data_IF_237019747736
#
_entry.id   IF_237019747736
#
_cell.length_a   1.000
_cell.length_b   1.000
_cell.length_c   1.000
_cell.angle_alpha   90.00
_cell.angle_beta   90.00
_cell.angle_gamma   90.00
#
_symmetry.space_group_name_H-M   'P 1'
#
loop_
_entity.id
_entity.type
_entity.pdbx_description
1 polymer ?
#
# COMPACT_ATOMS: atom_id res chain seq x y z
N UNK A 1 2.38 22.99 -8.70
CA UNK A 1 1.67 22.35 -9.66
C UNK A 1 2.22 21.50 -10.08
N UNK A 2 2.14 20.52 -9.98
CA UNK A 2 2.80 19.05 -10.88
C UNK A 2 2.44 18.80 -11.46
N UNK A 3 3.31 18.71 -12.45
CA UNK A 3 3.30 18.67 -14.06
C UNK A 3 2.72 16.93 -14.60
N UNK A 4 1.90 17.05 -15.00
CA UNK A 4 1.03 15.70 -15.70
C UNK A 4 1.70 15.42 -16.81
N UNK A 5 1.94 15.85 -17.90
CA UNK A 5 2.63 15.53 -18.96
C UNK A 5 3.69 14.22 -19.18
N UNK A 6 4.48 13.72 -18.06
CA UNK A 6 4.98 12.96 -18.16
C UNK A 6 4.86 11.67 -17.04
N UNK A 7 3.76 11.33 -16.78
CA UNK A 7 3.42 10.32 -16.06
C UNK A 7 2.56 9.45 -16.95
N UNK A 8 3.21 7.78 -16.48
CA UNK A 8 2.35 6.96 -17.30
C UNK A 8 1.09 6.73 -17.00
N UNK A 9 0.41 5.96 -17.92
CA UNK A 9 -1.45 6.65 -18.01
C UNK A 9 -1.59 5.46 -16.76
N UNK A 10 -0.81 4.38 -16.60
CA UNK A 10 -1.36 3.65 -15.15
C UNK A 10 -1.09 4.74 -13.84
N UNK A 11 -0.57 5.74 -13.57
CA UNK A 11 0.12 6.67 -13.04
C UNK A 11 -1.44 8.11 -13.20
N UNK A 12 -1.52 7.86 -14.06
CA UNK A 12 -2.57 8.79 -14.31
C UNK A 12 -4.15 8.22 -13.57
N UNK A 13 -4.17 7.31 -14.01
CA UNK A 13 -5.43 6.11 -13.69
C UNK A 13 -5.32 6.11 -12.08
N UNK A 14 -4.00 5.28 -11.27
CA UNK A 14 -3.96 5.34 -10.04
C UNK A 14 -3.99 6.92 -9.48
N UNK A 15 -4.15 7.88 -9.82
CA UNK A 15 -4.57 9.19 -9.72
C UNK A 15 -5.88 9.41 -9.82
N UNK A 16 -7.02 8.83 -10.00
CA UNK A 16 -8.00 8.53 -10.55
C UNK A 16 -9.29 7.83 -10.38
N UNK A 17 -8.07 6.42 -9.71
CA UNK A 17 -8.88 5.58 -8.95
C UNK A 17 -8.38 5.82 -7.17
N UNK A 18 -9.77 6.01 -6.83
CA UNK A 18 -9.11 6.07 -4.58
C UNK A 18 -8.60 5.00 -4.41
N UNK A 19 -8.74 3.76 -4.88
CA UNK A 19 -7.99 2.55 -4.73
C UNK A 19 -7.51 2.19 -6.10
N UNK A 20 -6.19 1.45 -5.69
CA UNK A 20 -5.21 0.50 -7.16
C UNK A 20 -5.00 -0.96 -6.09
N UNK A 21 -4.84 -1.67 -6.74
CA UNK A 21 -4.48 -3.34 -6.38
C UNK A 21 -3.21 -3.29 -6.92
N UNK A 22 -2.22 -3.34 -5.93
CA UNK A 22 -1.03 -3.78 -6.70
C UNK A 22 -0.61 -5.11 -6.50
N UNK A 23 -1.05 -5.60 -5.35
CA UNK A 23 -0.71 -7.99 -5.21
C UNK A 23 -2.17 -8.09 -5.09
N UNK A 24 -2.14 -9.18 -6.11
CA UNK A 24 -3.29 -10.21 -6.00
C UNK A 24 -3.04 -10.82 -5.22
N UNK A 25 -4.38 -11.24 -4.59
CA UNK A 25 -4.54 -13.17 -3.92
C UNK A 25 -3.58 -13.78 -4.87
N UNK A 26 -2.92 -14.78 -4.37
CA UNK A 26 -2.08 -15.29 -5.17
C UNK A 26 -2.03 -16.78 -4.03
N UNK A 27 -2.44 -17.89 -4.60
CA UNK A 27 -2.39 -19.49 -4.47
C UNK A 27 -1.32 -19.56 -3.62
N UNK A 28 -0.86 -20.12 -2.36
CA UNK A 28 0.47 -20.47 -2.00
C UNK A 28 0.85 -22.16 -2.75
N UNK A 29 1.54 -22.51 -2.84
CA UNK A 29 2.00 -23.96 -3.89
C UNK A 29 1.53 -25.22 -2.58
N UNK A 30 2.35 -24.34 -1.78
CA UNK A 30 2.89 -25.27 -0.21
C UNK A 30 1.72 -25.24 0.95
N UNK A 31 0.55 -24.53 0.73
CA UNK A 31 -0.74 -24.89 1.04
C UNK A 31 -1.92 -24.45 0.53
N UNK A 32 -3.36 -24.78 0.91
CA UNK A 32 -4.57 -24.74 0.14
C UNK A 32 -4.92 -23.70 0.65
N UNK A 33 -4.44 -22.55 1.26
CA UNK A 33 -4.71 -21.13 1.69
C UNK A 33 -3.94 -20.14 0.57
N UNK A 34 -4.67 -19.42 0.16
CA UNK A 34 -4.54 -17.72 -0.66
C UNK A 34 -3.97 -16.62 0.29
N UNK A 35 -2.39 -16.01 -0.60
CA UNK A 35 -2.63 -14.68 0.87
C UNK A 35 -3.38 -13.74 0.10
N UNK A 36 -3.57 -12.50 1.07
CA UNK A 36 -4.52 -11.54 1.05
C UNK A 36 -3.94 -10.40 -0.37
N UNK A 37 -4.54 -9.81 -0.76
CA UNK A 37 -4.39 -8.37 -1.81
C UNK A 37 -3.86 -7.85 -1.21
N UNK A 38 -2.74 -6.54 -1.73
CA UNK A 38 -2.13 -5.54 -1.53
C UNK A 38 -2.91 -4.28 -2.61
N UNK A 39 -3.32 -3.29 -1.77
CA UNK A 39 -4.32 -2.39 -1.95
C UNK A 39 -3.36 -0.80 -1.66
N UNK A 40 -2.80 -0.26 -3.05
CA UNK A 40 -3.10 1.62 -2.69
C UNK A 40 -4.13 2.05 -2.57
N UNK A 41 -4.36 3.27 -2.01
CA UNK A 41 -5.28 3.89 -1.40
C UNK A 41 -4.71 5.57 -1.36
N UNK A 42 -5.69 6.35 -1.54
CA UNK A 42 -5.84 7.90 -1.45
C UNK A 42 -6.27 8.24 0.43
N UNK A 43 -6.00 9.14 0.61
CA UNK A 43 -6.81 9.66 1.86
C UNK A 43 -7.91 9.63 1.41
N UNK A 44 -8.77 9.73 0.50
CA UNK A 44 -10.18 9.35 0.23
C UNK A 44 -10.56 8.15 0.01
N UNK A 45 -10.00 7.58 -0.37
CA UNK A 45 -10.40 5.65 0.10
C UNK A 45 -11.02 5.23 1.46
N UNK A 46 -9.38 5.39 2.61
CA UNK A 46 -9.77 5.32 4.10
C UNK A 46 -10.61 6.50 4.32
N UNK A 47 -11.70 7.45 4.18
CA UNK A 47 -12.78 7.90 4.09
C UNK A 47 -14.01 7.52 3.97
N UNK A 48 -13.99 6.09 3.23
CA UNK A 48 -14.98 5.16 2.86
C UNK A 48 -15.08 3.92 3.18
N UNK A 49 -15.59 3.56 4.42
CA UNK A 49 -15.88 2.46 5.38
C UNK A 49 -16.23 1.51 4.67
N UNK A 50 -17.18 1.36 4.01
CA UNK A 50 -18.32 0.70 3.11
C UNK A 50 -16.91 0.39 2.27
N UNK A 51 -15.93 1.12 1.28
CA UNK A 51 -15.46 0.65 0.19
C UNK A 51 -14.29 -0.16 1.14
N UNK A 52 -13.63 -0.30 2.23
CA UNK A 52 -13.11 -0.89 2.84
C UNK A 52 -13.57 -2.57 2.96
N UNK A 53 -14.70 -2.06 3.48
CA UNK A 53 -15.12 -3.53 3.87
C UNK A 53 -15.53 -4.86 2.26
N UNK A 54 -15.96 -3.58 1.65
CA UNK A 54 -16.30 -4.30 -0.34
C UNK A 54 -15.03 -4.89 -0.51
N UNK A 55 -13.71 -4.26 -0.13
CA UNK A 55 -12.53 -5.03 -0.39
C UNK A 55 -11.94 -6.09 0.08
N UNK A 56 -13.14 -6.40 1.55
CA UNK A 56 -12.25 -7.42 2.57
C UNK A 56 -10.91 -6.91 3.10
N UNK A 57 -10.67 -5.00 2.94
CA UNK A 57 -10.17 -4.50 3.51
C UNK A 57 -10.03 -5.01 5.14
N UNK A 58 -8.89 -5.71 5.94
CA UNK A 58 -8.61 -5.08 7.47
C UNK A 58 -7.66 -4.63 8.00
N UNK A 59 -6.79 -4.58 7.30
CA UNK A 59 -5.35 -3.97 7.18
C UNK A 59 -4.97 -2.27 6.94
N UNK A 60 -4.73 -1.83 7.54
CA UNK A 60 -4.34 -0.11 6.87
C UNK A 60 -3.24 0.18 7.32
N UNK A 61 -1.94 0.35 6.53
CA UNK A 61 -1.10 0.81 6.68
C UNK A 61 -1.10 2.79 6.48
N UNK A 62 -1.02 3.66 7.39
CA UNK A 62 -1.37 4.70 6.96
C UNK A 62 0.39 5.18 7.46
N UNK A 63 0.73 6.31 6.04
CA UNK A 63 1.90 6.52 6.11
C UNK A 63 1.28 8.34 6.18
N UNK A 64 1.51 9.02 7.81
CA UNK A 64 0.72 10.67 7.82
C UNK A 64 1.40 11.08 8.99
N UNK A 65 1.81 12.74 9.03
CA UNK A 65 1.91 12.85 10.12
C UNK A 65 1.25 13.85 10.73
N UNK A 66 -0.03 13.12 10.82
CA UNK A 66 -1.54 14.02 11.31
C UNK A 66 -1.65 12.95 12.56
N UNK A 67 -2.16 13.88 13.86
CA UNK A 67 -2.66 13.31 14.88
C UNK A 67 -3.86 12.61 15.05
N UNK A 68 -4.67 12.99 13.81
CA UNK A 68 -5.98 12.53 13.57
C UNK A 68 -5.68 11.26 12.27
N UNK A 69 -6.32 9.97 13.00
CA UNK A 69 -6.64 9.15 11.87
C UNK A 69 -7.75 8.94 11.46
N UNK A 70 -8.32 9.27 9.87
CA UNK A 70 -9.67 8.74 9.80
C UNK A 70 -10.73 7.84 10.21
N UNK A 71 -9.67 6.35 10.51
CA UNK A 71 -10.03 5.41 10.83
C UNK A 71 -9.22 4.28 11.94
N UNK A 72 -9.40 4.19 13.13
CA UNK A 72 -9.11 3.62 13.95
C UNK A 72 -9.34 1.80 14.00
N UNK A 73 -8.58 1.65 14.91
CA UNK A 73 -8.70 -0.11 15.74
C UNK A 73 -10.32 0.22 16.07
N UNK A 74 -10.78 1.35 16.94
CA UNK A 74 -11.88 1.26 16.78
C UNK A 74 -13.31 0.82 16.33
N UNK A 75 -13.10 1.15 14.95
CA UNK A 75 -13.55 0.53 13.59
C UNK A 75 -13.74 -0.80 13.24
N UNK A 76 -12.55 -1.86 13.73
CA UNK A 76 -12.45 -3.05 13.52
C UNK A 76 -11.16 -3.06 12.44
N UNK A 77 -10.58 -2.07 12.07
CA UNK A 77 -9.31 -2.07 11.33
C UNK A 77 -7.91 -2.37 12.02
N UNK A 78 -7.22 -3.41 11.70
CA UNK A 78 -5.90 -3.18 12.04
C UNK A 78 -5.33 -1.87 11.63
N UNK A 79 -4.72 -1.26 12.70
CA UNK A 79 -3.49 -0.18 12.15
C UNK A 79 -2.15 -0.03 12.15
N UNK A 80 -1.45 0.31 10.93
CA UNK A 80 0.29 0.23 11.42
C UNK A 80 0.27 2.14 10.84
N UNK A 81 0.56 2.29 11.40
CA UNK A 81 1.04 4.02 11.54
C UNK A 81 2.56 4.25 11.74
N UNK A 82 2.80 5.15 10.46
CA UNK A 82 3.80 5.83 10.09
C UNK A 82 3.78 6.78 10.27
N UNK A 83 4.42 8.12 11.29
CA UNK A 83 4.63 9.10 11.01
C UNK A 83 5.81 9.45 10.84
N UNK A 84 5.56 10.17 9.28
CA UNK A 84 6.66 10.89 8.42
C UNK A 84 5.69 11.77 7.66
N UNK A 85 6.76 13.21 7.07
CA UNK A 85 6.33 14.32 6.79
C UNK A 85 6.71 14.47 5.20
N UNK A 86 6.07 14.06 4.24
CA UNK A 86 6.03 14.09 3.55
C UNK A 86 7.01 14.52 2.42
N UNK A 87 8.42 14.81 3.01
CA UNK A 87 9.19 15.83 2.31
C UNK A 87 10.14 14.66 1.28
N UNK A 88 11.04 15.04 0.44
CA UNK A 88 11.77 14.36 -0.57
C UNK A 88 13.15 13.56 0.73
N UNK A 89 13.39 14.48 0.83
CA UNK A 89 14.74 14.37 1.80
C UNK A 89 14.13 13.53 3.44
N UNK A 90 13.28 12.99 3.66
CA UNK A 90 13.20 12.12 4.61
C UNK A 90 13.53 10.59 4.21
N UNK A 91 14.21 9.87 4.71
CA UNK A 91 14.76 8.59 5.14
C UNK A 91 13.48 7.63 5.38
N UNK A 92 13.20 7.27 4.48
CA UNK A 92 11.99 6.24 4.54
C UNK A 92 12.52 4.72 4.76
N UNK A 93 13.91 4.38 4.93
CA UNK A 93 14.82 2.89 5.31
C UNK A 93 13.97 2.29 6.20
N UNK A 94 14.25 3.37 7.41
CA UNK A 94 14.02 2.66 8.66
C UNK A 94 12.74 2.21 9.31
N UNK A 95 11.80 2.80 8.26
CA UNK A 95 10.56 2.16 8.42
C UNK A 95 10.10 1.07 7.76
N UNK A 96 10.92 0.66 6.54
CA UNK A 96 10.92 0.08 5.54
C UNK A 96 10.63 -1.53 5.81
N UNK A 97 11.93 -2.11 6.98
CA UNK A 97 11.41 -3.55 7.35
C UNK A 97 10.16 -3.57 8.04
N UNK A 98 9.68 -2.80 9.25
CA UNK A 98 8.76 -2.65 10.39
C UNK A 98 7.48 -2.97 9.31
N UNK A 99 7.46 -2.63 8.40
CA UNK A 99 6.02 -2.58 7.57
C UNK A 99 6.26 -3.66 6.20
N UNK A 100 7.23 -4.07 5.94
CA UNK A 100 7.22 -4.80 4.77
C UNK A 100 6.75 -6.22 6.03
N UNK A 101 7.55 -6.37 7.07
CA UNK A 101 6.94 -7.63 7.98
C UNK A 101 5.63 -7.47 8.44
N UNK A 102 5.20 -6.46 8.81
CA UNK A 102 3.68 -5.77 9.32
C UNK A 102 2.47 -6.73 7.72
N UNK A 103 3.18 -6.07 6.68
CA UNK A 103 2.10 -6.03 5.19
C UNK A 103 2.50 -8.00 5.17
N UNK A 104 3.57 -8.28 5.14
CA UNK A 104 3.83 -10.08 5.00
C UNK A 104 3.00 -10.80 5.75
N UNK A 105 3.08 -10.21 7.01
CA UNK A 105 2.02 -11.15 7.91
C UNK A 105 1.12 -11.21 7.82
N UNK A 106 0.24 -10.27 7.40
CA UNK A 106 -1.39 -10.17 7.26
C UNK A 106 -1.78 -10.52 6.02
N UNK A 107 -0.70 -10.74 4.67
CA UNK A 107 -0.95 -11.03 3.38
C UNK A 107 -1.18 -12.17 3.82
N UNK A 108 0.42 -13.21 4.40
CA UNK A 108 -0.06 -14.63 4.43
C UNK A 108 -1.12 -15.68 5.20
N UNK A 109 -1.83 -14.33 6.49
CA UNK A 109 -2.85 -14.31 6.78
C UNK A 109 -3.93 -14.56 5.86
N UNK A 110 -3.88 -14.51 4.82
CA UNK A 110 -5.16 -14.59 3.85
C UNK A 110 -5.34 -12.91 3.93
N UNK A 111 -5.34 -11.85 4.26
CA UNK A 111 -5.73 -10.22 4.97
C UNK A 111 -5.60 -10.02 4.03
N UNK A 112 -6.24 -8.57 3.59
CA UNK A 112 -6.00 -7.70 2.20
C UNK A 112 -5.88 -6.15 2.90
N UNK A 113 -4.73 -5.89 3.02
CA UNK A 113 -4.10 -4.92 3.48
C UNK A 113 -4.33 -3.57 2.38
N UNK A 114 -4.32 -2.44 2.96
CA UNK A 114 -4.43 -1.04 2.08
C UNK A 114 -3.36 -0.58 3.08
N UNK A 115 -2.44 0.10 1.91
CA UNK A 115 -1.38 1.21 1.43
C UNK A 115 -1.78 2.66 1.74
N UNK A 116 -1.74 3.97 2.36
CA UNK A 116 -2.00 4.67 1.71
C UNK A 116 -1.15 6.26 2.76
N UNK A 117 -1.24 7.13 1.89
CA UNK A 117 -0.66 7.94 2.41
C UNK A 117 -1.33 9.54 2.45
N UNK A 118 -0.74 10.68 2.80
CA UNK A 118 -1.36 11.86 2.42
C UNK A 118 -1.52 12.77 1.17
N UNK A 119 -0.37 12.43 0.23
CA UNK A 119 -0.09 12.71 -0.82
C UNK A 119 0.07 11.19 -1.57
N UNK A 120 -0.41 11.15 -3.06
CA UNK A 120 -0.24 10.31 -4.07
C UNK A 120 1.22 9.41 -4.63
N UNK A 121 1.98 10.92 -4.30
CA UNK A 121 3.33 10.94 -4.60
C UNK A 121 4.33 9.67 -3.90
N UNK A 122 4.62 10.04 -3.00
CA UNK A 122 4.85 9.12 -1.69
C UNK A 122 4.60 8.01 -1.33
N UNK A 123 3.42 7.69 -1.13
CA UNK A 123 2.60 6.42 -1.62
C UNK A 123 3.76 5.51 -2.24
N UNK A 124 3.74 5.69 -3.20
CA UNK A 124 4.05 5.17 -4.42
C UNK A 124 5.16 4.56 -5.01
N UNK A 125 6.04 5.44 -4.22
CA UNK A 125 7.72 5.34 -4.48
C UNK A 125 7.87 4.54 -2.95
N UNK A 126 7.15 4.71 -1.48
CA UNK A 126 7.30 3.77 -0.50
C UNK A 126 7.00 2.35 -1.05
N UNK A 127 5.61 2.33 -1.34
CA UNK A 127 5.22 0.76 -1.99
C UNK A 127 5.58 0.18 -2.70
N UNK A 128 6.57 0.88 -4.01
CA UNK A 128 7.40 0.33 -4.68
C UNK A 128 8.80 -0.09 -4.32
N UNK A 129 9.22 0.28 -3.26
CA UNK A 129 9.99 0.14 -2.23
C UNK A 129 9.92 -1.10 -1.33
N UNK A 130 8.76 -1.47 -0.76
CA UNK A 130 8.29 -2.24 -0.28
C UNK A 130 8.11 -3.84 -1.12
N UNK A 131 7.15 -3.42 -1.88
CA UNK A 131 7.05 -4.54 -3.30
C UNK A 131 8.53 -5.22 -3.59
N UNK A 132 9.34 -4.25 -3.71
CA UNK A 132 10.69 -4.63 -4.29
C UNK A 132 11.34 -5.65 -3.05
N UNK A 133 11.16 -5.15 -1.74
CA UNK A 133 12.04 -5.81 -0.70
C UNK A 133 10.82 -7.06 -0.13
N UNK A 134 9.68 -7.37 -0.95
CA UNK A 134 8.79 -8.27 -1.01
C UNK A 134 9.34 -9.47 -2.11
N UNK A 135 9.45 -8.89 -3.10
CA UNK A 135 9.70 -9.94 -3.84
C UNK A 135 10.09 -11.13 -4.43
N UNK A 136 11.54 -11.04 -3.56
CA UNK A 136 12.50 -11.88 -3.27
C UNK A 136 11.93 -12.92 -2.32
N UNK A 137 11.13 -12.61 -1.36
CA UNK A 137 10.88 -13.70 -0.58
C UNK A 137 9.60 -14.40 -0.76
N UNK A 138 9.18 -13.72 -2.03
CA UNK A 138 7.80 -14.90 -2.41
C UNK A 138 7.55 -15.22 -3.72
N UNK A 139 8.81 -14.87 -4.52
CA UNK A 139 9.08 -15.43 -5.78
C UNK A 139 8.10 -14.82 -6.48
N UNK A 140 7.75 -12.73 -6.09
CA UNK A 140 6.95 -12.58 -7.27
C UNK A 140 7.25 -11.71 -8.31
N UNK A 141 7.15 -11.80 -9.26
CA UNK A 141 7.67 -11.02 -10.30
C UNK A 141 6.78 -9.15 -10.15
N UNK A 142 7.54 -8.76 -9.74
CA UNK A 142 7.06 -7.11 -10.26
C UNK A 142 7.07 -7.06 -11.57
N UNK A 143 5.90 -7.20 -12.41
CA UNK A 143 6.00 -6.56 -13.68
C UNK A 143 6.11 -5.30 -13.84
N UNK A 144 7.60 -5.17 -13.70
CA UNK A 144 8.07 -3.82 -14.39
C UNK A 144 8.61 -3.78 -15.12
N UNK A 145 7.16 -3.47 -15.88
CA UNK A 145 7.22 -2.84 -17.46
C UNK A 145 8.24 -1.63 -17.26
N UNK A 146 9.71 -1.57 -17.46
CA UNK A 146 10.37 -0.23 -18.19
C UNK A 146 10.75 0.35 -16.99
N UNK A 147 11.71 0.47 -16.60
CA UNK A 147 12.76 1.34 -15.95
C UNK A 147 13.71 1.67 -17.24
N UNK A 148 13.46 2.95 -17.82
CA UNK A 148 14.98 3.32 -18.62
C UNK A 148 14.59 4.52 -19.08
N UNK A 149 15.56 5.50 -19.03
CA UNK A 149 16.33 6.07 -18.66
C UNK A 149 16.31 7.62 -17.96
#
# INVERSE_FOLDING_TARGET
>A
MIRFDNLPPEVMQAMCTPMHQVLAPTSIPSSASQTGALWLGSLSAVQDPAMLRSHHISHLVQVLDVPWLPLSEKDGFNCYKIEIMDERTVDIRPYLEGVCAHIDMALRSGRNVLVHCQQVSTSYSFVMSVCKLLAPVRGFMCDSKGEQP
#
